data_IF_501333255723
#
_entry.id   IF_501333255723
#
_cell.length_a   1.000
_cell.length_b   1.000
_cell.length_c   1.000
_cell.angle_alpha   90.00
_cell.angle_beta   90.00
_cell.angle_gamma   90.00
#
_symmetry.space_group_name_H-M   'P 1'
#
loop_
_entity.id
_entity.type
_entity.pdbx_description
1 polymer ?
#
# COMPACT_ATOMS: atom_id res chain seq x y z
N UNK A 1 -5.28 2.44 25.40
CA UNK A 1 -5.89 3.64 24.17
C UNK A 1 -6.24 2.52 23.49
N UNK A 2 -8.43 2.93 23.07
CA UNK A 2 -9.15 1.98 22.54
C UNK A 2 -9.18 2.19 21.08
N UNK A 3 -9.06 1.71 19.99
CA UNK A 3 -8.39 1.78 18.96
C UNK A 3 -9.93 2.15 18.28
N UNK A 4 -10.78 2.78 17.24
CA UNK A 4 -11.75 2.74 16.56
C UNK A 4 -11.23 1.85 15.00
N UNK A 5 -12.16 0.76 14.98
CA UNK A 5 -12.08 0.06 13.92
C UNK A 5 -13.37 0.33 12.69
N UNK A 6 -12.81 0.55 11.33
CA UNK A 6 -14.05 0.62 10.37
C UNK A 6 -13.53 -0.32 8.96
N UNK A 7 -15.07 -0.32 8.31
CA UNK A 7 -14.85 -1.34 7.35
C UNK A 7 -13.91 -1.04 5.88
N UNK A 8 -13.45 0.09 5.36
CA UNK A 8 -12.99 0.42 4.48
C UNK A 8 -12.06 1.80 4.61
N UNK A 9 -10.94 1.81 3.85
CA UNK A 9 -9.82 3.19 3.55
C UNK A 9 -10.99 4.08 3.67
N UNK A 10 -11.66 4.40 3.09
CA UNK A 10 -12.23 5.97 2.55
C UNK A 10 -13.09 6.42 3.95
N UNK A 11 -13.78 4.96 4.75
CA UNK A 11 -14.22 5.65 6.44
C UNK A 11 -12.66 6.14 7.37
N UNK A 12 -11.89 5.33 7.25
CA UNK A 12 -10.75 5.78 7.88
C UNK A 12 -10.03 7.16 7.26
N UNK A 13 -10.37 7.90 6.53
CA UNK A 13 -10.35 9.22 6.05
C UNK A 13 -11.02 10.08 6.65
N UNK A 14 -12.49 9.75 6.54
CA UNK A 14 -13.54 10.29 6.74
C UNK A 14 -13.53 10.70 7.99
N UNK A 15 -13.38 9.30 8.97
CA UNK A 15 -12.89 9.96 10.48
C UNK A 15 -11.88 10.55 11.43
N UNK A 16 -10.81 10.33 10.21
CA UNK A 16 -9.69 11.45 10.32
C UNK A 16 -10.03 13.06 10.08
N UNK A 17 -10.64 13.49 8.77
CA UNK A 17 -11.10 14.42 8.13
C UNK A 17 -11.95 15.55 9.20
N UNK A 18 -12.93 14.31 10.07
CA UNK A 18 -14.00 14.62 10.68
C UNK A 18 -13.56 14.94 12.49
N UNK A 19 -12.05 14.81 12.33
CA UNK A 19 -11.56 15.09 13.68
C UNK A 19 -11.80 13.96 15.00
N UNK A 20 -12.59 12.76 14.44
CA UNK A 20 -12.73 11.84 15.62
C UNK A 20 -11.56 10.92 15.61
N UNK A 21 -10.89 10.98 15.10
CA UNK A 21 -9.22 10.50 15.41
C UNK A 21 -8.14 11.36 14.99
N UNK A 22 -7.21 11.08 15.58
CA UNK A 22 -5.74 12.17 15.59
C UNK A 22 -5.10 11.13 14.50
N UNK A 23 -5.21 9.63 14.02
CA UNK A 23 -4.12 8.93 14.04
C UNK A 23 -4.82 7.77 13.03
N UNK A 24 -4.75 7.34 11.71
CA UNK A 24 -5.04 6.20 11.51
C UNK A 24 -3.46 5.23 10.82
N UNK A 25 -4.20 4.12 10.97
CA UNK A 25 -2.95 2.99 10.34
C UNK A 25 -3.30 2.99 8.69
N UNK A 26 -2.57 2.80 8.06
CA UNK A 26 -3.22 1.66 6.66
C UNK A 26 -1.29 2.33 5.49
N UNK A 27 -1.44 1.12 5.37
CA UNK A 27 -0.31 0.87 4.20
C UNK A 27 -0.40 2.35 3.33
N UNK A 28 1.07 2.48 2.59
CA UNK A 28 1.22 3.66 2.13
C UNK A 28 0.84 3.53 0.68
N UNK A 29 0.86 2.83 -0.24
CA UNK A 29 0.12 2.92 -1.45
C UNK A 29 -1.75 2.87 -1.44
N UNK A 30 -2.29 2.42 -0.49
CA UNK A 30 -3.89 2.49 -0.51
C UNK A 30 -4.02 3.91 0.54
N UNK A 31 -3.08 4.54 0.92
CA UNK A 31 -3.71 5.92 1.83
C UNK A 31 -3.26 6.82 0.65
N UNK A 32 -2.22 6.58 -0.45
CA UNK A 32 -1.96 7.62 -0.97
C UNK A 32 -3.18 7.83 -2.62
N UNK A 33 -3.58 6.97 -2.97
CA UNK A 33 -4.77 6.38 -3.41
C UNK A 33 -5.91 7.25 -2.98
N UNK A 34 -6.11 6.51 -1.48
CA UNK A 34 -7.47 7.35 -1.24
C UNK A 34 -7.24 8.76 -0.77
N UNK A 35 -5.78 9.23 -0.80
CA UNK A 35 -5.40 11.06 -0.44
C UNK A 35 -6.01 11.99 -1.73
N UNK A 36 -6.14 11.23 -2.86
CA UNK A 36 -5.75 11.45 -4.16
C UNK A 36 -7.04 11.46 -4.73
N UNK A 37 -8.27 10.51 -4.22
CA UNK A 37 -9.56 10.37 -4.75
C UNK A 37 -10.43 11.21 -3.69
N UNK A 38 -10.43 11.19 -2.54
CA UNK A 38 -11.14 12.15 -1.63
C UNK A 38 -10.81 13.52 -1.27
N UNK A 39 -9.21 13.88 -1.61
CA UNK A 39 -8.51 15.44 -1.56
C UNK A 39 -9.21 16.18 -0.24
N UNK A 40 -8.99 15.31 0.96
CA UNK A 40 -9.35 16.11 2.21
C UNK A 40 -7.99 16.84 2.76
N UNK A 41 -8.05 17.98 2.79
CA UNK A 41 -7.07 18.99 3.05
C UNK A 41 -6.52 18.51 4.40
N UNK A 42 -5.23 19.09 4.66
CA UNK A 42 -4.66 18.87 5.59
C UNK A 42 -4.20 17.21 6.68
N UNK A 43 -4.68 16.38 5.29
CA UNK A 43 -3.68 15.21 5.77
C UNK A 43 -2.51 14.61 5.32
N UNK A 44 -1.55 14.20 5.83
CA UNK A 44 -0.62 13.88 5.51
C UNK A 44 0.40 12.87 5.93
N UNK A 45 0.70 12.05 5.18
CA UNK A 45 1.49 10.73 5.64
C UNK A 45 3.07 11.34 6.80
N UNK A 46 2.69 10.58 7.69
CA UNK A 46 3.86 10.54 8.65
C UNK A 46 5.17 9.27 8.19
N UNK A 47 6.10 9.71 8.45
CA UNK A 47 7.61 9.27 8.71
C UNK A 47 8.37 9.42 9.51
N UNK A 48 9.26 7.54 9.44
CA UNK A 48 9.01 6.37 8.97
C UNK A 48 7.79 5.61 9.35
N UNK A 49 7.69 4.94 7.94
CA UNK A 49 6.38 3.95 8.90
C UNK A 49 6.39 3.27 9.76
N UNK A 50 5.86 3.16 10.73
CA UNK A 50 6.02 2.35 12.02
C UNK A 50 6.40 0.74 11.78
N UNK A 51 5.71 0.81 10.41
CA UNK A 51 6.15 -1.22 10.49
C UNK A 51 6.38 -1.24 9.23
N UNK A 52 6.90 -2.30 8.66
CA UNK A 52 7.12 -2.49 7.16
C UNK A 52 7.73 -4.15 7.21
N UNK A 53 6.16 -4.62 5.65
CA UNK A 53 6.47 -6.29 6.03
C UNK A 53 6.53 -6.45 4.37
N UNK A 54 7.51 -7.71 4.29
CA UNK A 54 7.75 -7.83 2.71
C UNK A 54 6.41 -8.74 2.54
N UNK A 55 5.69 -7.67 1.04
CA UNK A 55 4.58 -8.69 0.69
C UNK A 55 5.26 -9.67 -0.57
N UNK A 56 4.41 -10.82 -0.19
CA UNK A 56 4.56 -12.13 -1.34
C UNK A 56 3.20 -12.39 -1.84
N UNK A 57 3.80 -13.12 -2.99
CA UNK A 57 2.41 -13.73 -3.75
C UNK A 57 2.32 -14.90 -3.37
N UNK A 58 0.96 -15.04 -2.90
CA UNK A 58 -0.23 -16.04 -2.33
C UNK A 58 -0.65 -16.76 -3.42
N UNK A 59 -0.95 -17.91 -3.47
CA UNK A 59 -1.17 -19.28 -4.51
C UNK A 59 -2.22 -20.04 -3.57
N UNK A 60 -3.44 -20.22 -4.32
CA UNK A 60 -3.99 -21.65 -3.67
C UNK A 60 -3.52 -23.05 -3.71
N UNK A 61 -3.67 -23.72 -2.70
CA UNK A 61 -3.17 -25.19 -2.02
C UNK A 61 -2.81 -26.06 -3.39
N UNK A 62 -4.53 -25.96 -4.20
CA UNK A 62 -4.51 -27.05 -5.15
C UNK A 62 -3.60 -26.31 -6.47
N UNK A 63 -3.13 -25.34 -6.98
CA UNK A 63 -1.84 -25.21 -7.44
C UNK A 63 -0.67 -24.97 -7.18
N UNK A 64 -0.11 -26.06 -6.12
CA UNK A 64 1.20 -26.02 -5.94
C UNK A 64 2.36 -26.27 -7.07
N UNK A 65 1.91 -26.86 -7.96
CA UNK A 65 2.42 -27.65 -8.97
C UNK A 65 3.27 -26.25 -9.75
N UNK A 66 2.68 -25.09 -9.67
CA UNK A 66 3.45 -23.81 -10.72
C UNK A 66 4.11 -23.39 -9.69
N UNK A 67 4.37 -23.30 -8.33
CA UNK A 67 5.05 -23.00 -7.51
C UNK A 67 6.91 -22.40 -7.93
N UNK A 68 7.30 -23.81 -8.34
CA UNK A 68 8.79 -24.01 -8.88
C UNK A 68 8.81 -22.44 -9.99
N UNK A 69 8.08 -22.41 -11.04
CA UNK A 69 8.09 -21.67 -12.69
C UNK A 69 7.76 -20.23 -11.91
N UNK A 70 6.68 -20.11 -11.10
CA UNK A 70 6.40 -18.41 -10.21
C UNK A 70 7.68 -18.42 -9.91
N UNK A 71 7.74 -18.56 -8.63
CA UNK A 71 8.87 -18.17 -8.38
C UNK A 71 10.54 -18.01 -8.88
N UNK A 72 10.78 -19.13 -9.85
CA UNK A 72 12.00 -19.37 -10.86
C UNK A 72 11.48 -17.27 -11.39
N UNK A 73 10.94 -17.35 -11.96
CA UNK A 73 10.51 -15.97 -12.91
C UNK A 73 10.60 -14.52 -12.03
N UNK A 74 10.02 -14.70 -10.78
CA UNK A 74 10.32 -13.70 -9.61
C UNK A 74 11.05 -13.57 -9.38
N UNK A 75 12.38 -14.08 -8.68
CA UNK A 75 13.88 -14.33 -8.64
C UNK A 75 14.22 -13.58 -9.54
N UNK A 76 14.23 -14.12 -10.99
CA UNK A 76 14.77 -13.37 -11.97
C UNK A 76 14.47 -12.01 -12.04
N UNK A 77 13.43 -11.64 -12.10
CA UNK A 77 12.86 -9.99 -12.15
C UNK A 77 13.37 -9.83 -11.00
N UNK A 78 13.37 -9.78 -9.80
CA UNK A 78 14.18 -9.36 -8.48
C UNK A 78 15.26 -8.85 -8.81
N UNK A 79 16.63 -10.05 -9.18
CA UNK A 79 17.66 -10.20 -9.78
C UNK A 79 17.97 -8.92 -10.51
N UNK A 80 17.31 -8.54 -11.79
CA UNK A 80 17.35 -8.16 -12.40
C UNK A 80 16.61 -6.54 -12.48
N UNK A 81 16.19 -6.16 -10.81
CA UNK A 81 15.86 -4.80 -10.48
C UNK A 81 14.46 -4.48 -11.27
N UNK A 82 13.98 -5.76 -11.98
CA UNK A 82 12.57 -5.18 -12.49
C UNK A 82 11.49 -4.77 -11.34
N UNK A 83 11.50 -5.81 -10.61
CA UNK A 83 10.10 -5.88 -9.57
C UNK A 83 10.36 -4.26 -9.26
N UNK A 84 11.68 -3.70 -8.27
CA UNK A 84 11.77 -2.34 -7.73
C UNK A 84 11.52 -1.31 -9.28
N UNK A 85 11.98 -1.62 -10.13
CA UNK A 85 11.60 -0.65 -11.56
C UNK A 85 10.61 -0.40 -11.81
N UNK A 86 9.58 -1.04 -11.93
CA UNK A 86 7.97 -1.55 -12.13
C UNK A 86 7.15 -0.70 -10.97
N UNK A 87 7.36 -1.24 -9.97
CA UNK A 87 7.13 -0.54 -8.45
C UNK A 87 6.89 1.41 -8.36
N UNK A 88 8.56 1.44 -9.27
CA UNK A 88 8.42 3.28 -8.76
C UNK A 88 8.31 3.84 -9.90
N UNK A 89 8.38 3.44 -11.23
CA UNK A 89 7.16 3.68 -12.32
C UNK A 89 6.04 3.89 -12.16
N UNK A 90 5.29 2.87 -11.18
CA UNK A 90 3.67 2.42 -11.09
C UNK A 90 3.55 4.16 -9.91
N UNK A 91 4.26 4.27 -8.75
CA UNK A 91 4.17 5.43 -7.79
C UNK A 91 4.29 6.58 -8.15
N UNK A 92 5.36 6.74 -9.22
CA UNK A 92 5.88 8.13 -9.96
C UNK A 92 4.55 8.18 -11.38
N UNK A 93 4.07 7.79 -11.72
CA UNK A 93 2.51 7.77 -12.75
C UNK A 93 1.75 8.22 -11.92
N UNK A 94 1.54 7.60 -11.39
CA UNK A 94 -0.13 7.84 -9.82
C UNK A 94 -0.07 8.84 -9.09
N UNK A 95 1.21 8.61 -8.54
CA UNK A 95 1.38 9.76 -7.29
C UNK A 95 2.24 11.05 -7.56
N UNK A 96 3.11 10.96 -8.30
CA UNK A 96 4.41 11.93 -8.74
C UNK A 96 4.08 13.15 -8.90
N UNK A 97 2.95 13.71 -8.52
CA UNK A 97 1.95 15.61 -9.08
C UNK A 97 1.90 15.42 -7.77
N UNK A 98 1.98 15.65 -6.49
CA UNK A 98 1.06 15.91 -5.40
C UNK A 98 2.72 16.62 -4.84
N UNK A 99 3.30 17.48 -5.68
CA UNK A 99 3.89 18.80 -4.59
C UNK A 99 3.26 20.32 -4.45
#
# INVERSE_FOLDING_TARGET
>A
MNPTTVNSNESLFKILGARRVDIIVITRVNGLEVMQQLKIPGIRPLEPPIESYPLYHYRHKKNRHLMPEITAALEEMEKEGLIKKIRARFIAERFGGSE
#
